data_IF_820472881353
#
_entry.id   IF_820472881353
#
_cell.length_a   1.000
_cell.length_b   1.000
_cell.length_c   1.000
_cell.angle_alpha   90.00
_cell.angle_beta   90.00
_cell.angle_gamma   90.00
#
_symmetry.space_group_name_H-M   'P 1'
#
loop_
_entity.id
_entity.type
_entity.pdbx_description
1 polymer ?
#
# COMPACT_ATOMS: atom_id res chain seq x y z
N UNK A 1 -4.07 4.27 27.25
CA UNK A 1 -2.89 3.31 26.32
C UNK A 1 -1.70 4.05 26.82
N UNK A 2 -0.84 3.36 27.22
CA UNK A 2 0.53 4.07 27.45
C UNK A 2 1.31 4.39 26.02
N UNK A 3 2.15 5.27 25.76
CA UNK A 3 2.50 5.89 24.81
C UNK A 3 3.06 4.71 24.08
N UNK A 4 4.17 3.84 24.42
CA UNK A 4 4.40 2.74 24.45
C UNK A 4 4.06 1.98 23.56
N UNK A 5 2.22 1.52 24.05
CA UNK A 5 1.02 0.97 23.29
C UNK A 5 0.67 1.42 21.96
N UNK A 6 0.19 2.77 22.15
CA UNK A 6 0.37 3.73 20.96
C UNK A 6 1.22 3.49 20.00
N UNK A 7 2.41 3.98 20.16
CA UNK A 7 3.35 3.78 19.03
C UNK A 7 3.46 2.80 18.44
N UNK A 8 3.15 1.02 19.14
CA UNK A 8 2.95 0.00 18.64
C UNK A 8 1.89 -0.36 17.66
N UNK A 9 0.57 0.70 17.94
CA UNK A 9 -0.25 0.11 17.05
C UNK A 9 -0.35 1.40 15.65
N UNK A 10 -0.02 2.33 15.97
CA UNK A 10 0.84 3.21 15.10
C UNK A 10 1.64 2.84 13.81
N UNK A 11 2.88 1.71 14.57
CA UNK A 11 3.43 1.59 13.45
C UNK A 11 3.34 -0.08 12.65
N UNK A 12 2.09 -0.99 13.36
CA UNK A 12 1.39 -1.85 12.96
C UNK A 12 0.56 -1.77 11.62
N UNK A 13 -0.32 -0.56 12.02
CA UNK A 13 -1.39 0.18 10.90
C UNK A 13 -0.98 0.77 10.39
N UNK A 14 0.28 1.56 10.50
CA UNK A 14 0.43 2.53 9.55
C UNK A 14 1.16 2.13 8.31
N UNK A 15 0.98 3.15 6.79
CA UNK A 15 0.78 2.47 5.47
C UNK A 15 1.91 3.65 4.68
N UNK A 16 2.98 3.63 4.45
CA UNK A 16 3.83 4.32 3.82
C UNK A 16 4.42 3.97 1.99
N UNK A 17 4.44 4.64 1.36
CA UNK A 17 5.15 4.30 -0.01
C UNK A 17 5.86 5.88 -0.38
N UNK A 18 6.65 5.27 -1.44
CA UNK A 18 7.83 6.57 -1.77
C UNK A 18 6.65 7.02 -3.04
N UNK A 19 5.58 6.81 -3.68
CA UNK A 19 4.75 6.94 -4.54
C UNK A 19 3.30 6.98 -4.09
N UNK A 20 2.41 8.01 -3.88
CA UNK A 20 0.87 8.26 -4.00
C UNK A 20 0.42 6.97 -5.42
N UNK A 21 0.64 7.72 -6.84
CA UNK A 21 0.11 7.04 -8.15
C UNK A 21 1.40 6.27 -8.92
N UNK A 22 2.31 6.50 -8.63
CA UNK A 22 3.27 5.47 -9.91
C UNK A 22 2.98 6.43 -10.98
N UNK A 23 2.20 5.25 -11.97
CA UNK A 23 1.81 5.39 -13.03
C UNK A 23 1.27 7.15 -13.44
N UNK A 24 0.45 7.45 -12.93
CA UNK A 24 -0.39 8.62 -13.27
C UNK A 24 0.93 9.60 -13.56
N UNK A 25 1.80 9.77 -12.27
CA UNK A 25 2.51 11.17 -12.06
C UNK A 25 3.74 10.43 -13.33
N UNK A 26 4.29 9.34 -13.66
CA UNK A 26 5.53 9.22 -14.89
C UNK A 26 4.56 10.00 -15.91
N UNK A 27 3.42 9.21 -16.03
CA UNK A 27 2.74 9.79 -17.31
C UNK A 27 2.08 11.47 -17.54
N UNK A 28 2.68 12.51 -16.43
CA UNK A 28 2.26 13.64 -16.59
C UNK A 28 3.71 14.43 -16.11
N UNK A 29 4.74 13.51 -15.99
CA UNK A 29 6.31 14.10 -15.99
C UNK A 29 6.28 15.21 -14.39
N UNK A 30 5.45 13.93 -13.23
CA UNK A 30 5.48 15.01 -11.53
C UNK A 30 6.78 14.28 -11.23
N UNK A 31 7.32 14.76 -10.40
CA UNK A 31 8.37 14.26 -9.36
C UNK A 31 7.46 13.46 -8.25
N UNK A 32 8.28 12.43 -7.89
CA UNK A 32 7.75 11.28 -6.50
C UNK A 32 6.78 11.96 -5.52
N UNK A 33 6.13 11.52 -4.77
CA UNK A 33 5.53 12.38 -3.34
C UNK A 33 5.11 10.90 -3.09
N UNK A 34 5.43 10.96 -1.67
CA UNK A 34 5.17 10.00 -0.65
C UNK A 34 4.17 10.00 -0.30
N UNK A 35 3.94 9.22 0.74
CA UNK A 35 2.63 9.04 1.62
C UNK A 35 3.48 8.14 2.65
N UNK A 36 2.91 9.15 4.07
CA UNK A 36 2.36 7.77 5.44
C UNK A 36 1.30 8.35 5.79
N UNK A 37 0.66 7.36 6.13
CA UNK A 37 -0.85 7.68 7.03
C UNK A 37 -1.87 6.12 7.29
N UNK A 38 -2.53 6.51 8.57
CA UNK A 38 -2.93 5.20 8.91
C UNK A 38 -4.62 5.05 8.85
N UNK A 39 -4.69 4.33 8.16
CA UNK A 39 -6.39 3.90 7.15
C UNK A 39 -6.75 2.39 8.37
N UNK A 40 -7.90 3.03 9.32
CA UNK A 40 -8.22 1.74 10.17
C UNK A 40 -8.37 0.49 9.20
N UNK A 41 -9.38 0.86 8.11
CA UNK A 41 -10.08 -0.22 7.09
C UNK A 41 -8.96 -1.09 6.59
N UNK A 42 -7.97 -0.31 6.37
CA UNK A 42 -6.81 -0.79 5.09
C UNK A 42 -5.78 -1.48 6.21
N UNK A 43 -5.82 -1.49 7.16
CA UNK A 43 -4.83 -1.77 8.56
C UNK A 43 -5.60 -3.45 8.42
N UNK A 44 -6.76 -3.58 8.37
CA UNK A 44 -7.44 -5.20 8.70
C UNK A 44 -6.74 -5.80 7.39
N UNK A 45 -6.15 -5.77 6.19
CA UNK A 45 -6.05 -6.63 4.89
C UNK A 45 -4.51 -6.88 5.20
N UNK A 46 -4.69 -8.48 5.11
CA UNK A 46 -3.47 -9.13 5.56
C UNK A 46 -2.32 -8.88 4.06
N UNK A 47 -1.34 -9.47 4.72
CA UNK A 47 -0.15 -9.43 3.59
C UNK A 47 -0.22 -10.42 2.78
N UNK A 48 -0.02 -10.44 1.11
CA UNK A 48 0.55 -11.65 0.43
C UNK A 48 1.86 -10.54 -0.49
N UNK A 49 2.18 -11.70 -0.98
CA UNK A 49 3.50 -11.64 -2.17
C UNK A 49 2.58 -11.25 -3.48
N UNK A 50 1.83 -11.63 -3.94
CA UNK A 50 0.79 -11.43 -4.68
C UNK A 50 -0.31 -10.96 -4.31
N UNK A 51 -0.29 -9.71 -4.31
CA UNK A 51 -1.80 -9.48 -3.51
C UNK A 51 -3.17 -9.37 -4.81
N UNK A 52 -4.29 -9.35 -4.28
CA UNK A 52 -5.51 -9.63 -4.87
C UNK A 52 -6.20 -7.50 -4.76
N UNK A 53 -5.56 -6.67 -4.32
CA UNK A 53 -5.80 -5.19 -4.66
C UNK A 53 -4.74 -4.55 -4.20
N UNK A 54 -4.61 -3.69 -5.05
CA UNK A 54 -3.68 -2.21 -5.29
C UNK A 54 -4.10 -1.23 -4.70
N UNK A 55 -3.31 -0.18 -4.17
CA UNK A 55 -3.57 1.31 -3.34
C UNK A 55 -3.24 2.31 -4.62
N UNK A 56 -3.93 3.45 -4.56
CA UNK A 56 -3.46 4.37 -5.19
C UNK A 56 -3.86 5.78 -3.64
N UNK A 57 -3.15 6.80 -3.43
CA UNK A 57 -3.70 7.80 -2.36
C UNK A 57 -3.44 9.00 -3.49
N UNK A 58 -4.99 9.52 -3.09
CA UNK A 58 -4.49 11.02 -3.60
C UNK A 58 -4.92 11.95 -2.45
N UNK A 59 -4.01 12.92 -2.08
CA UNK A 59 -4.02 13.90 -0.95
C UNK A 59 -4.04 12.52 0.20
N UNK A 60 -5.38 12.96 0.90
CA UNK A 60 -5.59 12.50 2.22
C UNK A 60 -6.46 11.10 2.21
N UNK A 61 -6.77 10.84 0.91
CA UNK A 61 -7.54 9.57 0.96
C UNK A 61 -7.01 8.74 0.49
N UNK A 62 -6.92 6.95 0.45
CA UNK A 62 -6.44 5.96 0.14
C UNK A 62 -7.70 5.17 -0.81
N UNK A 63 -7.50 4.96 -1.78
CA UNK A 63 -8.63 4.12 -3.06
C UNK A 63 -7.80 2.72 -3.03
N UNK A 64 -8.38 1.62 -2.50
CA UNK A 64 -8.18 0.15 -2.39
C UNK A 64 -9.06 -0.16 -3.39
N UNK A 65 -8.44 -0.32 -4.78
CA UNK A 65 -9.05 -1.39 -5.85
C UNK A 65 -8.57 -2.83 -6.24
N UNK A 66 -9.56 -3.82 -6.40
CA UNK A 66 -9.33 -5.03 -6.84
C UNK A 66 -7.91 -4.58 -8.42
N UNK A 67 -7.36 -5.67 -8.26
CA UNK A 67 -6.12 -5.70 -9.16
C UNK A 67 -6.43 -7.13 -9.95
N UNK A 68 -7.64 -7.55 -9.26
CA UNK A 68 -7.68 -8.98 -10.65
C UNK A 68 -9.42 -9.06 -10.12
N UNK A 69 -10.06 -9.86 -10.96
CA UNK A 69 -11.25 -10.61 -10.15
C UNK A 69 -11.37 -11.20 -9.20
N UNK A 70 -12.00 -10.87 -8.47
CA UNK A 70 -12.55 -11.52 -7.00
C UNK A 70 -13.65 -12.51 -6.90
N UNK A 71 -13.39 -13.40 -5.85
CA UNK A 71 -14.39 -14.25 -5.87
C UNK A 71 -15.23 -13.96 -4.63
N UNK A 72 -16.69 -14.55 -4.35
CA UNK A 72 -17.23 -13.79 -2.85
C UNK A 72 -16.82 -14.89 -1.52
N UNK A 73 -16.22 -13.95 -1.10
CA UNK A 73 -15.95 -14.46 0.31
C UNK A 73 -14.05 -14.60 0.28
N UNK A 74 -13.64 -14.61 -0.89
CA UNK A 74 -12.26 -14.24 -0.92
C UNK A 74 -11.36 -13.12 -0.23
N UNK A 75 -10.42 -13.50 0.41
CA UNK A 75 -10.18 -12.80 1.70
C UNK A 75 -9.20 -11.54 0.66
N UNK A 76 -8.97 -10.34 0.86
CA UNK A 76 -8.85 -9.18 -0.29
C UNK A 76 -7.36 -8.94 0.94
N UNK A 77 -6.33 -9.10 0.00
CA UNK A 77 -4.65 -9.09 0.54
C UNK A 77 -4.26 -8.12 -0.36
N UNK A 78 -3.48 -7.51 0.49
CA UNK A 78 -2.18 -6.36 0.19
C UNK A 78 -0.93 -6.70 0.45
N UNK A 79 -0.09 -5.84 -0.27
CA UNK A 79 1.54 -6.31 0.13
C UNK A 79 1.84 -4.65 1.15
N UNK A 80 2.79 -5.22 2.30
CA UNK A 80 3.58 -4.58 3.02
C UNK A 80 4.81 -4.36 2.81
N UNK A 81 4.97 -5.12 1.43
CA UNK A 81 6.38 -4.59 0.94
C UNK A 81 6.17 -3.21 0.11
N UNK A 82 7.48 -2.13 0.17
CA UNK A 82 7.31 -1.14 -0.91
C UNK A 82 7.11 -1.19 -1.80
N UNK A 83 6.23 -0.67 -2.82
CA UNK A 83 5.76 -1.12 -4.25
C UNK A 83 6.82 -0.82 -4.96
N UNK A 84 8.25 -0.60 -4.83
CA UNK A 84 9.78 -0.74 -5.28
C UNK A 84 10.33 -1.42 -5.29
N UNK A 85 10.30 -2.27 -4.23
CA UNK A 85 10.49 -3.66 -4.42
C UNK A 85 9.97 -4.44 -4.91
N UNK A 86 8.95 -4.72 -5.15
CA UNK A 86 7.49 -5.16 -5.72
C UNK A 86 7.78 -5.37 -7.43
N UNK A 87 8.64 -4.37 -7.73
CA UNK A 87 8.42 -3.80 -8.97
C UNK A 87 10.13 -3.76 -9.85
N UNK A 88 11.02 -4.30 -9.02
CA UNK A 88 12.60 -4.28 -9.18
C UNK A 88 12.72 -5.19 -10.35
N UNK A 89 13.78 -4.98 -11.20
CA UNK A 89 14.01 -6.20 -12.07
C UNK A 89 14.57 -6.97 -11.01
N UNK A 90 14.27 -8.63 -11.02
CA UNK A 90 15.14 -9.70 -10.61
C UNK A 90 16.48 -9.28 -10.77
N UNK A 91 17.15 -9.48 -10.10
CA UNK A 91 18.99 -9.60 -9.68
C UNK A 91 19.25 -10.49 -11.29
N UNK A 92 19.88 -10.29 -12.15
CA UNK A 92 20.12 -11.07 -13.13
C UNK A 92 21.40 -11.71 -12.91
N UNK A 93 21.36 -13.14 -12.65
CA UNK A 93 22.55 -14.25 -11.89
C UNK A 93 23.42 -14.65 -13.10
#
# INVERSE_FOLDING_TARGET
ISSGRLLGIIQSCACSDLQQDGPAMTLRTQKPVGFIGVWAEFALMNHSCAPNTAIAVVQDRMLVHAGRDLEQGEELTRSYLPTASMTAPAPQR
#
